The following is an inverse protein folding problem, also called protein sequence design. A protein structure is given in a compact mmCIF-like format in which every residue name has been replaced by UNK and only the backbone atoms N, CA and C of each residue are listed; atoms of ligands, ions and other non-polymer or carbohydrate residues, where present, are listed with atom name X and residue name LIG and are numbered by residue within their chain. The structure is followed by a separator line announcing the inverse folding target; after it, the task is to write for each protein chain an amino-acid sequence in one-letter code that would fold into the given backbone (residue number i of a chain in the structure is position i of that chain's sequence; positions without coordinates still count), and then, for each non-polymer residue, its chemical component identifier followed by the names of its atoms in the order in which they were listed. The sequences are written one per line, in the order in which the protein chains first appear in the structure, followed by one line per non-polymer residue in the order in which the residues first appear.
data_IF_225350543409
#
_entry.id   IF_225350543409
#
_cell.length_a   1.000
_cell.length_b   1.000
_cell.length_c   1.000
_cell.angle_alpha   90.00
_cell.angle_beta   90.00
_cell.angle_gamma   90.00
#
_symmetry.space_group_name_H-M   'P 1'
#
loop_
_entity.id
_entity.type
_entity.pdbx_description
1 polymer ?
#
# COMPACT_ATOMS: atom_id res chain seq x y z
N UNK A 1 11.99 33.27 18.54
CA UNK A 1 11.77 34.03 17.32
C UNK A 1 11.24 35.41 17.41
N UNK A 2 12.13 36.50 17.32
CA UNK A 2 11.42 37.61 17.99
C UNK A 2 11.02 38.26 16.66
N UNK A 3 9.48 38.47 17.00
CA UNK A 3 8.67 38.92 15.98
C UNK A 3 9.09 40.38 15.57
N UNK A 4 10.15 40.71 15.27
CA UNK A 4 10.57 42.16 14.65
C UNK A 4 9.43 42.58 14.25
N UNK A 5 8.06 43.34 15.15
CA UNK A 5 7.16 44.37 14.12
C UNK A 5 7.99 45.43 13.79
N UNK A 6 7.91 45.01 12.56
CA UNK A 6 8.10 46.08 11.84
C UNK A 6 7.19 47.11 12.07
N UNK A 7 7.94 48.28 12.49
CA UNK A 7 6.68 49.48 13.41
C UNK A 7 7.20 50.69 12.57
N UNK A 8 6.74 51.78 12.18
CA UNK A 8 6.99 53.06 11.36
C UNK A 8 7.90 53.54 12.22
N UNK A 9 9.05 54.24 11.33
CA UNK A 9 10.60 54.42 12.35
C UNK A 9 9.86 56.11 13.01
N UNK A 10 10.32 56.28 14.28
CA UNK A 10 9.96 57.17 15.01
C UNK A 10 10.56 58.54 14.70
N UNK A 11 9.95 59.91 14.23
CA UNK A 11 10.78 61.25 14.00
C UNK A 11 11.98 61.27 14.84
N UNK A 12 12.22 60.68 16.12
CA UNK A 12 13.68 60.63 16.84
C UNK A 12 14.52 59.79 16.22
N UNK A 13 13.98 58.31 15.14
CA UNK A 13 14.93 57.77 14.79
C UNK A 13 15.06 58.56 13.06
N UNK A 14 14.71 58.80 12.76
CA UNK A 14 14.57 59.27 11.32
C UNK A 14 15.32 60.65 11.14
N UNK A 15 16.03 61.27 12.66
CA UNK A 15 17.11 62.41 12.53
C UNK A 15 16.69 63.67 11.18
N UNK A 16 15.98 64.02 11.27
CA UNK A 16 15.49 64.76 10.38
C UNK A 16 16.04 66.58 10.46
N UNK A 17 16.73 66.24 11.66
CA UNK A 17 17.76 67.72 11.46
C UNK A 17 19.30 66.90 11.77
N UNK A 18 20.57 67.75 11.40
CA UNK A 18 19.95 69.23 10.84
C UNK A 18 19.59 69.66 9.22
N UNK A 19 18.39 70.57 8.99
CA UNK A 19 17.97 70.50 7.73
C UNK A 19 19.02 70.94 6.70
N UNK A 20 18.73 70.56 5.53
CA UNK A 20 19.86 70.24 4.26
C UNK A 20 20.07 71.72 3.85
N UNK A 21 21.67 71.75 4.00
CA UNK A 21 21.55 73.93 3.21
C UNK A 21 21.00 74.52 2.55
N UNK A 22 20.37 73.67 1.48
CA UNK A 22 19.61 74.01 0.23
C UNK A 22 18.35 74.54 0.76
N UNK A 23 17.86 73.83 2.14
CA UNK A 23 16.27 74.26 2.91
C UNK A 23 16.65 75.18 3.93
N UNK A 24 18.04 75.00 4.08
CA UNK A 24 18.03 76.61 5.62
C UNK A 24 18.00 78.10 4.89
N UNK A 25 18.61 78.25 3.61
CA UNK A 25 19.12 79.10 3.06
C UNK A 25 17.72 79.76 2.20
N UNK A 26 16.49 79.23 2.35
CA UNK A 26 15.24 79.88 1.82
C UNK A 26 14.74 80.67 2.50
N UNK A 27 13.73 81.82 2.22
CA UNK A 27 13.46 82.86 2.45
C UNK A 27 12.05 82.27 3.47
N UNK A 28 11.55 82.58 4.04
CA UNK A 28 10.66 82.30 5.52
C UNK A 28 9.23 81.96 4.89
N UNK A 29 8.92 83.15 3.73
CA UNK A 29 7.76 82.77 2.96
C UNK A 29 8.05 80.84 2.47
N UNK A 30 8.72 80.77 1.58
CA UNK A 30 9.35 79.44 0.97
C UNK A 30 8.92 78.44 1.70
N UNK A 31 9.99 78.48 3.34
CA UNK A 31 9.93 77.73 4.31
C UNK A 31 8.34 77.52 4.97
N UNK A 32 7.51 78.14 5.19
CA UNK A 32 6.27 78.16 5.58
C UNK A 32 5.39 77.47 4.41
N UNK A 33 5.41 77.52 3.32
CA UNK A 33 4.66 76.83 1.72
C UNK A 33 5.15 75.66 2.33
N UNK A 34 6.43 75.80 2.02
CA UNK A 34 7.25 73.86 2.45
C UNK A 34 6.12 72.88 3.21
N UNK A 35 6.47 73.92 4.72
CA UNK A 35 5.76 73.01 5.87
C UNK A 35 4.40 72.90 5.83
N UNK A 36 3.43 73.57 4.96
CA UNK A 36 2.10 73.11 5.04
C UNK A 36 1.76 72.33 3.48
N UNK A 37 2.67 72.08 2.77
CA UNK A 37 2.82 70.89 1.77
C UNK A 37 2.95 69.87 2.42
N UNK A 38 1.86 68.87 2.11
CA UNK A 38 2.40 67.41 2.40
C UNK A 38 3.24 66.62 1.85
N UNK A 39 2.97 66.69 0.72
CA UNK A 39 3.82 66.08 -0.32
C UNK A 39 5.09 66.85 -0.81
N UNK A 40 5.48 67.47 -0.23
CA UNK A 40 7.18 68.29 -0.33
C UNK A 40 7.97 67.82 1.35
N UNK A 41 6.93 67.82 2.36
CA UNK A 41 7.38 67.42 3.80
C UNK A 41 7.35 65.74 3.51
N UNK A 42 6.47 65.14 3.23
CA UNK A 42 6.79 63.12 2.68
C UNK A 42 7.99 63.34 1.81
N UNK A 43 8.06 63.96 0.45
CA UNK A 43 9.06 63.44 -0.18
C UNK A 43 10.54 64.00 0.20
N UNK A 44 10.75 64.99 1.53
CA UNK A 44 11.94 65.03 2.27
C UNK A 44 12.05 64.50 3.21
N UNK A 45 11.08 63.57 3.49
CA UNK A 45 11.02 62.33 4.55
C UNK A 45 11.83 61.14 4.34
N UNK A 46 10.83 60.98 2.76
CA UNK A 46 11.54 59.72 1.94
C UNK A 46 13.20 59.62 1.31
N UNK A 47 13.41 61.24 1.38
CA UNK A 47 14.42 61.34 0.66
C UNK A 47 15.25 61.50 1.83
N UNK A 48 15.47 60.93 3.60
CA UNK A 48 16.33 61.27 4.67
C UNK A 48 16.73 59.66 4.29
N UNK A 49 18.06 59.05 4.57
CA UNK A 49 18.80 58.29 4.46
C UNK A 49 18.37 57.17 5.51
N UNK A 50 18.02 57.50 6.76
CA UNK A 50 17.18 56.77 7.55
C UNK A 50 15.96 55.49 7.31
N UNK A 51 15.05 56.49 6.59
CA UNK A 51 13.96 56.16 5.48
C UNK A 51 14.33 55.22 4.41
N UNK A 52 15.38 55.46 4.01
CA UNK A 52 15.86 54.73 2.84
C UNK A 52 16.28 53.53 2.87
N UNK A 53 16.98 53.46 4.60
CA UNK A 53 17.51 52.08 5.11
C UNK A 53 16.47 51.20 5.59
N UNK A 54 15.55 51.86 6.43
CA UNK A 54 14.33 51.12 7.01
C UNK A 54 13.28 50.48 5.76
N UNK A 55 13.14 51.05 4.73
CA UNK A 55 12.57 50.41 3.37
C UNK A 55 13.43 49.87 3.12
N UNK A 56 14.58 49.77 3.27
CA UNK A 56 15.29 48.26 2.34
C UNK A 56 14.98 46.98 3.60
N UNK A 57 15.38 47.00 4.46
CA UNK A 57 15.20 46.08 5.13
C UNK A 57 13.37 45.96 5.46
N UNK A 58 12.33 45.99 5.38
CA UNK A 58 10.88 46.17 5.08
C UNK A 58 11.02 45.14 3.79
N UNK A 59 11.67 45.47 2.62
CA UNK A 59 12.06 44.94 1.87
C UNK A 59 12.93 43.64 2.08
N UNK A 60 13.44 43.54 2.54
CA UNK A 60 14.59 42.53 2.82
C UNK A 60 13.71 41.18 3.51
N UNK A 61 12.59 42.18 4.30
CA UNK A 61 12.08 41.04 5.55
C UNK A 61 10.79 40.65 4.82
N UNK A 62 10.28 40.85 3.38
CA UNK A 62 9.06 40.87 2.62
C UNK A 62 9.90 39.67 2.13
N UNK A 63 10.93 39.72 1.20
CA UNK A 63 12.13 38.75 0.45
C UNK A 63 11.81 37.67 1.39
N UNK A 64 12.37 37.53 2.46
CA UNK A 64 12.72 36.71 3.18
C UNK A 64 11.43 35.84 3.23
N UNK A 65 10.14 36.52 3.63
CA UNK A 65 8.58 35.63 4.02
C UNK A 65 8.55 35.19 2.43
N UNK A 66 8.31 35.54 1.49
CA UNK A 66 8.46 35.47 0.44
C UNK A 66 8.67 33.95 0.22
N UNK A 67 10.55 33.89 0.56
CA UNK A 67 11.32 32.90 0.06
C UNK A 67 10.59 31.70 0.81
N UNK A 68 10.33 32.11 2.18
CA UNK A 68 9.79 31.36 3.29
C UNK A 68 8.45 30.76 2.66
N UNK A 69 7.70 31.39 2.08
CA UNK A 69 6.19 30.78 1.46
C UNK A 69 6.37 29.68 0.39
N UNK A 70 7.38 30.53 -0.68
CA UNK A 70 7.42 29.41 -1.89
C UNK A 70 8.23 28.09 -1.51
N UNK A 71 9.29 27.77 -0.52
CA UNK A 71 9.53 26.63 0.57
C UNK A 71 8.28 25.58 0.34
N UNK A 72 7.73 26.39 1.40
CA UNK A 72 6.35 25.49 2.23
C UNK A 72 5.37 25.17 1.01
N UNK A 73 5.61 25.92 -0.14
CA UNK A 73 4.30 25.52 -1.11
C UNK A 73 5.07 24.24 -2.06
N UNK A 74 6.60 24.09 -2.58
CA UNK A 74 7.44 23.16 -2.69
C UNK A 74 7.32 21.98 -2.08
N UNK A 75 7.55 22.29 -0.38
CA UNK A 75 7.36 21.05 0.47
C UNK A 75 5.80 20.34 0.51
N UNK A 76 4.56 21.18 0.28
CA UNK A 76 3.37 20.84 0.09
C UNK A 76 3.20 19.99 -0.90
N UNK A 77 3.71 20.48 -2.33
CA UNK A 77 3.59 19.97 -3.42
C UNK A 77 4.57 18.27 -3.49
N UNK A 78 5.54 18.41 -2.95
CA UNK A 78 6.20 17.24 -2.83
C UNK A 78 5.17 16.18 -1.62
N UNK A 79 4.78 17.00 -0.88
CA UNK A 79 3.92 16.11 0.50
C UNK A 79 2.77 15.36 -0.41
N UNK A 80 2.39 15.99 -1.38
CA UNK A 80 1.09 15.48 -1.88
C UNK A 80 1.25 14.34 -2.90
N UNK A 81 2.57 14.67 -3.78
CA UNK A 81 2.91 13.25 -4.23
C UNK A 81 3.53 12.11 -3.37
N UNK A 82 4.23 12.28 -2.64
CA UNK A 82 4.24 11.26 -1.47
C UNK A 82 2.94 11.05 -1.26
N UNK A 83 2.32 11.51 -0.81
CA UNK A 83 1.20 11.07 -0.55
C UNK A 83 -0.17 10.23 -1.37
N UNK A 84 -0.01 10.39 -2.59
CA UNK A 84 -0.70 9.70 -3.93
C UNK A 84 0.14 8.46 -3.53
N UNK A 85 1.97 8.62 -4.03
CA UNK A 85 2.30 7.47 -4.13
C UNK A 85 2.14 6.34 -2.85
N UNK A 86 1.79 7.30 -2.56
CA UNK A 86 1.27 5.55 -0.91
C UNK A 86 0.44 5.59 -0.96
N UNK A 87 -0.98 6.01 -0.99
CA UNK A 87 -2.62 6.04 -1.33
C UNK A 87 -2.65 4.75 -2.77
N UNK A 88 -1.40 4.54 -3.69
CA UNK A 88 -1.28 3.65 -4.84
C UNK A 88 -0.61 2.28 -4.44
N UNK A 89 0.45 2.40 -3.82
CA UNK A 89 1.03 1.12 -3.23
C UNK A 89 0.03 0.68 -1.93
N UNK A 90 -0.43 1.28 -1.13
CA UNK A 90 -1.86 0.59 -0.15
C UNK A 90 -3.15 -0.17 -1.40
N UNK A 91 -3.70 0.41 -1.88
CA UNK A 91 -4.15 -0.06 -3.15
C UNK A 91 -4.23 -1.16 -4.02
N UNK A 92 -2.65 -1.27 -4.33
CA UNK A 92 -2.01 -2.57 -4.85
C UNK A 92 -1.96 -3.56 -3.85
N UNK A 93 -1.61 -3.54 -2.52
CA UNK A 93 -1.18 -3.98 -1.18
C UNK A 93 -2.75 -4.74 -0.87
N UNK A 94 -3.82 -4.11 -0.68
CA UNK A 94 -5.12 -4.65 -0.52
C UNK A 94 -5.15 -5.48 -1.62
N UNK A 95 -5.39 -4.88 -3.07
CA UNK A 95 -5.77 -6.21 -3.99
C UNK A 95 -4.80 -7.46 -3.80
N UNK A 96 -3.89 -7.25 -3.97
CA UNK A 96 -2.83 -8.83 -3.54
C UNK A 96 -3.37 -9.63 -2.42
N UNK A 97 -3.83 -8.89 -1.20
CA UNK A 97 -4.15 -9.40 0.31
C UNK A 97 -5.65 -10.01 -0.21
N UNK A 98 -6.63 -9.80 -1.44
CA UNK A 98 -7.66 -10.12 -1.75
C UNK A 98 -7.63 -11.26 -2.47
N UNK A 99 -6.86 -11.38 -3.32
CA UNK A 99 -6.03 -12.46 -3.95
C UNK A 99 -5.57 -13.65 -3.16
N UNK A 100 -4.64 -13.47 -2.23
CA UNK A 100 -4.03 -13.81 -1.18
C UNK A 100 -5.22 -14.84 -0.49
N UNK A 101 -5.84 -13.94 0.13
CA UNK A 101 -7.40 -14.29 0.99
C UNK A 101 -7.77 -15.38 0.10
N UNK A 102 -8.06 -15.38 -0.88
CA UNK A 102 -9.01 -16.01 -2.02
C UNK A 102 -8.18 -17.59 -2.35
N UNK A 103 -6.77 -17.40 -2.64
CA UNK A 103 -6.15 -18.42 -2.69
C UNK A 103 -5.67 -19.62 -1.64
N UNK A 104 -5.50 -18.36 -0.31
CA UNK A 104 -5.96 -19.40 0.65
C UNK A 104 -7.24 -20.31 1.61
N UNK A 105 -8.31 -19.43 0.57
CA UNK A 105 -9.59 -20.42 0.82
C UNK A 105 -9.65 -21.75 -0.26
N UNK A 106 -9.42 -21.44 -1.31
CA UNK A 106 -9.24 -22.78 -2.15
C UNK A 106 -8.43 -23.27 -2.07
N UNK A 107 -7.54 -23.41 -1.26
CA UNK A 107 -5.95 -24.34 -0.65
C UNK A 107 -6.93 -25.22 0.69
N UNK A 108 -7.62 -24.47 1.25
CA UNK A 108 -8.49 -25.19 2.59
C UNK A 108 -9.72 -25.76 1.90
N UNK A 109 -10.61 -25.40 0.54
CA UNK A 109 -11.79 -26.06 0.50
C UNK A 109 -10.82 -27.41 -0.50
N UNK A 110 -9.47 -27.35 -1.13
CA UNK A 110 -8.91 -28.55 -1.72
C UNK A 110 -8.53 -29.60 -0.37
N UNK A 111 -7.73 -28.96 0.77
CA UNK A 111 -7.08 -29.78 1.78
C UNK A 111 -8.39 -30.47 2.31
N UNK A 112 -9.24 -29.75 2.64
CA UNK A 112 -10.88 -30.72 3.01
C UNK A 112 -11.70 -31.49 2.38
N UNK A 113 -11.39 -31.15 1.14
CA UNK A 113 -12.19 -32.42 0.44
C UNK A 113 -11.96 -33.20 -0.01
N UNK A 114 -10.14 -33.21 -0.46
CA UNK A 114 -9.50 -34.09 -1.61
C UNK A 114 -8.57 -34.99 -0.14
N UNK A 115 -8.12 -34.29 0.82
CA UNK A 115 -6.98 -34.56 1.71
C UNK A 115 -7.16 -34.99 3.27
N UNK A 116 -8.32 -34.33 3.48
CA UNK A 116 -9.00 -35.11 4.84
C UNK A 116 -9.12 -36.68 4.66
N UNK A 117 -8.72 -37.09 5.92
CA UNK A 117 -8.22 -38.32 6.52
C UNK A 117 -9.82 -39.39 6.14
N UNK A 118 -11.06 -38.68 6.46
CA UNK A 118 -12.37 -39.02 6.00
C UNK A 118 -12.95 -39.12 4.71
N UNK A 119 -12.44 -37.99 3.39
CA UNK A 119 -12.25 -38.04 2.30
C UNK A 119 -11.82 -38.84 1.71
N UNK A 120 -10.42 -39.22 2.17
CA UNK A 120 -9.64 -40.71 1.68
C UNK A 120 -9.77 -41.52 2.13
N UNK A 121 -10.07 -42.05 3.05
CA UNK A 121 -10.77 -43.28 3.46
C UNK A 121 -12.20 -43.71 2.49
N UNK A 122 -13.29 -42.88 2.41
CA UNK A 122 -14.61 -42.84 1.91
C UNK A 122 -13.91 -43.19 0.30
N UNK A 123 -13.56 -42.40 -0.41
CA UNK A 123 -12.42 -42.80 -1.57
C UNK A 123 -11.72 -43.99 -1.93
N UNK A 124 -11.06 -44.60 -0.91
CA UNK A 124 -10.54 -46.12 -0.45
C UNK A 124 -11.82 -46.82 -0.63
N UNK A 125 -12.51 -46.72 0.09
CA UNK A 125 -13.41 -47.87 0.40
C UNK A 125 -14.45 -47.85 -1.12
N UNK A 126 -14.29 -46.80 -1.61
CA UNK A 126 -15.17 -46.94 -2.85
C UNK A 126 -14.61 -47.52 -3.81
N UNK A 127 -13.46 -47.31 -3.76
CA UNK A 127 -12.14 -48.04 -5.07
C UNK A 127 -11.78 -49.61 -4.10
N UNK A 128 -12.62 -49.62 -3.21
CA UNK A 128 -12.39 -51.38 -2.96
C UNK A 128 -13.64 -51.87 -3.28
N UNK A 129 -14.86 -51.46 -2.66
CA UNK A 129 -16.09 -51.67 -3.43
C UNK A 129 -16.18 -51.77 -5.07
N UNK A 130 -15.14 -51.08 -5.90
CA UNK A 130 -15.13 -51.33 -7.07
C UNK A 130 -14.40 -52.63 -7.50
N UNK A 131 -13.33 -52.77 -6.58
CA UNK A 131 -12.47 -53.87 -7.11
C UNK A 131 -13.06 -55.05 -6.58
N UNK A 132 -13.99 -54.82 -5.49
CA UNK A 132 -14.76 -56.36 -5.28
C UNK A 132 -16.00 -56.54 -6.52
N UNK A 133 -16.32 -55.47 -6.39
CA UNK A 133 -17.55 -55.65 -7.89
C UNK A 133 -16.54 -56.16 -9.54
N UNK A 134 -15.71 -55.69 -9.54
CA UNK A 134 -14.98 -56.26 -10.75
C UNK A 134 -14.72 -57.31 -10.95
N UNK A 135 -14.20 -57.64 -10.04
CA UNK A 135 -14.27 -59.28 -9.83
C UNK A 135 -15.49 -59.72 -9.94
N UNK A 136 -16.22 -59.61 -8.91
CA UNK A 136 -17.56 -60.21 -9.30
C UNK A 136 -18.40 -60.14 -11.00
N UNK A 137 -18.37 -59.29 -11.67
CA UNK A 137 -18.63 -59.06 -13.13
C UNK A 137 -17.65 -59.48 -14.05
N UNK A 138 -16.47 -59.90 -13.65
CA UNK A 138 -15.17 -60.96 -14.35
C UNK A 138 -15.88 -62.83 -14.15
N UNK A 139 -16.72 -62.60 -13.17
CA UNK A 139 -17.15 -64.18 -12.84
C UNK A 139 -17.96 -64.27 -13.74
N UNK A 140 -19.37 -63.35 -13.60
CA UNK A 140 -20.11 -63.67 -14.55
C UNK A 140 -20.14 -63.48 -15.79
N UNK A 141 -19.09 -62.88 -16.01
CA UNK A 141 -18.68 -62.54 -18.00
C UNK A 141 -17.98 -63.79 -18.28
N UNK A 142 -16.90 -64.57 -17.24
CA UNK A 142 -16.11 -65.82 -17.89
C UNK A 142 -17.80 -67.11 -17.64
N UNK A 143 -18.50 -67.34 -16.68
CA UNK A 143 -19.82 -67.84 -16.62
C UNK A 143 -20.91 -67.77 -18.04
N UNK A 144 -20.44 -66.35 -18.60
CA UNK A 144 -21.77 -66.77 -20.19
C UNK A 144 -21.40 -66.36 -21.00
N UNK A 145 -20.12 -66.80 -21.22
CA UNK A 145 -19.25 -67.20 -22.39
C UNK A 145 -18.63 -68.50 -22.79
N UNK A 146 -18.65 -69.27 -24.05
CA UNK A 146 -17.85 -70.02 -24.84
C UNK A 146 -16.60 -70.44 -24.57
N UNK A 147 -15.84 -71.03 -23.47
CA UNK A 147 -14.56 -70.76 -23.37
C UNK A 147 -13.78 -72.11 -23.43
N UNK A 148 -12.44 -71.98 -23.93
CA UNK A 148 -11.66 -72.96 -23.51
C UNK A 148 -10.96 -73.17 -22.35
N UNK A 149 -10.16 -74.14 -22.07
CA UNK A 149 -9.39 -74.81 -21.04
C UNK A 149 -7.86 -73.36 -21.07
N UNK A 150 -7.54 -73.30 -21.66
CA UNK A 150 -6.44 -71.70 -22.10
C UNK A 150 -7.21 -70.59 -21.29
N UNK A 151 -8.19 -70.67 -21.78
CA UNK A 151 -9.15 -69.26 -21.34
C UNK A 151 -9.89 -69.66 -19.83
N UNK A 152 -9.99 -70.39 -19.38
CA UNK A 152 -9.93 -70.79 -17.87
C UNK A 152 -8.63 -70.93 -17.11
N UNK A 153 -7.44 -71.49 -17.45
CA UNK A 153 -6.53 -70.80 -16.47
C UNK A 153 -5.95 -69.43 -16.80
N UNK A 154 -6.10 -69.16 -17.88
CA UNK A 154 -5.59 -67.46 -17.49
C UNK A 154 -6.94 -66.19 -16.60
N UNK A 155 -8.31 -67.01 -16.75
CA UNK A 155 -8.97 -66.17 -15.72
C UNK A 155 -8.44 -66.70 -14.65
N UNK A 156 -8.31 -67.83 -13.72
CA UNK A 156 -8.05 -67.97 -12.93
C UNK A 156 -6.93 -67.64 -12.00
N UNK A 157 -5.77 -67.25 -13.02
CA UNK A 157 -5.04 -66.62 -12.01
C UNK A 157 -5.10 -65.31 -12.49
N UNK A 158 -5.77 -64.60 -13.51
CA UNK A 158 -6.33 -62.90 -13.27
C UNK A 158 -7.49 -62.40 -11.86
N UNK A 159 -8.07 -63.68 -11.95
CA UNK A 159 -8.97 -63.87 -10.76
C UNK A 159 -8.23 -63.56 -9.69
N UNK A 160 -7.26 -64.50 -9.43
CA UNK A 160 -6.33 -65.10 -8.01
C UNK A 160 -5.24 -63.27 -7.64
N UNK A 161 -4.93 -63.00 -8.65
CA UNK A 161 -4.16 -61.65 -8.50
C UNK A 161 -5.42 -61.08 -7.94
N UNK A 162 -6.67 -60.19 -8.37
CA UNK A 162 -7.47 -58.75 -8.35
C UNK A 162 -7.88 -59.66 -6.77
N UNK A 163 -8.45 -60.61 -6.74
CA UNK A 163 -8.81 -61.31 -5.45
C UNK A 163 -7.69 -60.56 -4.20
N UNK A 164 -6.39 -61.14 -4.25
CA UNK A 164 -4.85 -60.98 -3.93
C UNK A 164 -5.25 -59.39 -3.23
N UNK A 165 -5.22 -58.75 -4.33
CA UNK A 165 -5.04 -57.00 -4.28
C UNK A 165 -6.14 -56.64 -3.66
N UNK A 166 -7.36 -57.08 -3.55
CA UNK A 166 -8.63 -56.65 -2.89
C UNK A 166 -8.75 -57.02 -1.25
N UNK A 167 -7.76 -57.92 -1.13
CA UNK A 167 -7.96 -58.36 0.53
C UNK A 167 -6.71 -57.79 1.26
N UNK A 168 -5.59 -57.22 0.18
CA UNK A 168 -4.36 -56.36 0.61
C UNK A 168 -4.96 -54.98 0.91
N UNK A 169 -5.97 -54.57 -0.28
CA UNK A 169 -6.27 -53.56 0.55
C UNK A 169 -7.33 -53.35 1.22
N UNK A 170 -8.04 -54.80 1.35
CA UNK A 170 -8.97 -54.34 2.65
C UNK A 170 -8.35 -54.62 4.16
N UNK A 171 -6.89 -55.23 4.30
CA UNK A 171 -6.32 -55.01 5.29
C UNK A 171 -5.95 -54.03 5.36
N UNK A 172 -5.48 -53.16 4.75
CA UNK A 172 -4.86 -51.82 4.67
C UNK A 172 -6.13 -50.77 5.44
N UNK A 173 -7.56 -51.27 4.60
CA UNK A 173 -8.49 -50.26 5.43
C UNK A 173 -8.79 -50.53 6.71
N UNK A 174 -8.83 -51.72 7.21
CA UNK A 174 -9.03 -52.06 8.64
C UNK A 174 -8.28 -51.66 9.75
N UNK A 175 -6.52 -51.69 9.35
CA UNK A 175 -5.90 -51.05 9.88
C UNK A 175 -6.72 -49.77 9.65
N UNK A 176 -6.74 -48.82 9.29
CA UNK A 176 -6.94 -47.21 9.00
C UNK A 176 -8.17 -46.65 9.42
N UNK A 177 -8.97 -47.79 10.05
CA UNK A 177 -9.58 -47.74 11.09
C UNK A 177 -9.80 -48.03 12.22
N UNK A 178 -8.34 -48.49 12.87
CA UNK A 178 -7.93 -48.78 14.25
C UNK A 178 -7.26 -48.14 14.66
N UNK A 179 -6.55 -46.47 13.59
CA UNK A 179 -6.06 -45.49 13.80
C UNK A 179 -4.18 -46.12 13.70
N UNK A 180 -3.94 -47.23 13.69
CA UNK A 180 -2.62 -48.04 13.73
C UNK A 180 -1.82 -47.27 12.69
N UNK A 181 -2.32 -46.59 11.78
CA UNK A 181 -1.36 -46.25 10.47
C UNK A 181 -1.05 -44.90 11.00
N UNK A 182 0.37 -44.75 11.68
CA UNK A 182 1.17 -43.71 11.97
C UNK A 182 2.20 -43.77 10.53
N UNK A 183 1.58 -43.29 9.27
CA UNK A 183 2.56 -43.41 8.07
C UNK A 183 1.35 -44.33 6.71
N UNK A 184 0.91 -43.30 6.04
CA UNK A 184 0.28 -43.57 4.72
C UNK A 184 0.85 -42.82 3.37
N UNK A 185 2.08 -42.28 4.12
CA UNK A 185 3.23 -41.85 2.59
C UNK A 185 4.57 -42.92 2.46
#
# INVERSE_FOLDING_TARGET
MEHSTLRLPSVEELKPFPLPKQLSTLPEHVLREFSQSYELVNGYVQSLPQFKGYQEVVVQELNQQIHKINVCCELLNEYSEVAERIKNQTQSLNSSYGEWTNLETIQYQLLSANFNQESLKKKFEKHLNETNQQSYDEIKKFKNSSQSESDFADFVENFRKQRKTYHSKKEKMNRWNEERVTGFV
#
